data_IF_418251712583
#
_entry.id   IF_418251712583
#
_cell.length_a   1.000
_cell.length_b   1.000
_cell.length_c   1.000
_cell.angle_alpha   90.00
_cell.angle_beta   90.00
_cell.angle_gamma   90.00
#
_symmetry.space_group_name_H-M   'P 1'
#
loop_
_entity.id
_entity.type
_entity.pdbx_description
1 polymer ?
#
# COMPACT_ATOMS: atom_id res chain seq x y z
N UNK A 1 -31.54 37.89 -2.10
CA UNK A 1 -30.22 37.71 -2.94
C UNK A 1 -28.72 37.67 -1.97
N UNK A 2 -28.53 38.68 -1.16
CA UNK A 2 -27.30 38.02 -0.52
C UNK A 2 -27.39 36.88 0.34
N UNK A 3 -28.43 36.68 0.82
CA UNK A 3 -28.57 35.26 2.09
C UNK A 3 -28.21 34.15 0.99
N UNK A 4 -29.09 34.30 -0.62
CA UNK A 4 -28.97 32.72 -1.66
C UNK A 4 -27.10 32.62 -1.68
N UNK A 5 -26.46 34.25 -1.99
CA UNK A 5 -25.18 33.85 -2.23
C UNK A 5 -24.63 33.14 -1.20
N UNK A 6 -25.13 34.18 -0.23
CA UNK A 6 -24.32 33.50 0.85
C UNK A 6 -24.75 31.92 1.14
N UNK A 7 -25.34 31.18 1.36
CA UNK A 7 -25.74 29.91 1.76
C UNK A 7 -24.91 29.26 0.10
N UNK A 8 -25.25 29.72 -0.78
CA UNK A 8 -24.47 28.94 -2.45
C UNK A 8 -22.95 28.76 -1.84
N UNK A 9 -22.46 29.66 -1.54
CA UNK A 9 -21.10 29.35 -1.22
C UNK A 9 -20.15 29.20 -0.69
N UNK A 10 -21.17 28.81 1.07
CA UNK A 10 -21.49 27.85 1.94
C UNK A 10 -21.24 26.35 1.75
N UNK A 11 -22.27 26.41 0.60
CA UNK A 11 -22.46 24.94 -0.09
C UNK A 11 -21.05 24.37 -0.49
N UNK A 12 -20.83 25.55 -1.57
CA UNK A 12 -19.62 25.64 -2.47
C UNK A 12 -18.11 24.84 -1.39
N UNK A 13 -18.24 25.39 -0.39
CA UNK A 13 -17.13 25.20 0.03
C UNK A 13 -16.72 24.01 0.99
N UNK A 14 -18.27 23.69 1.61
CA UNK A 14 -17.97 22.38 1.90
C UNK A 14 -18.31 21.34 1.20
N UNK A 15 -18.47 20.92 -0.35
CA UNK A 15 -18.34 20.22 -1.56
C UNK A 15 -16.67 20.36 -1.66
N UNK A 16 -15.74 21.53 -1.81
CA UNK A 16 -14.01 21.05 -2.04
C UNK A 16 -13.94 20.58 -1.05
N UNK A 17 -14.29 20.52 0.58
CA UNK A 17 -13.37 19.84 1.66
C UNK A 17 -13.66 18.40 2.06
N UNK A 18 -15.11 18.13 0.99
CA UNK A 18 -15.37 16.35 1.23
C UNK A 18 -14.90 15.76 0.09
N UNK A 19 -14.15 16.24 -0.80
CA UNK A 19 -13.36 15.78 -1.99
C UNK A 19 -11.72 15.79 -2.12
N UNK A 20 -11.59 16.40 -1.14
CA UNK A 20 -10.33 16.58 -0.51
C UNK A 20 -9.42 15.48 -0.54
N UNK A 21 -8.47 14.80 -1.62
CA UNK A 21 -8.19 13.25 -1.71
C UNK A 21 -6.50 13.21 -1.85
N UNK A 22 -5.73 12.58 -1.53
CA UNK A 22 -4.72 12.45 -1.73
C UNK A 22 -4.09 11.06 -2.23
N UNK A 23 -3.52 11.32 -3.61
CA UNK A 23 -3.33 10.10 -4.38
C UNK A 23 -1.54 10.17 -4.18
N UNK A 24 -1.32 8.76 -4.84
CA UNK A 24 -0.43 8.30 -4.61
C UNK A 24 0.48 7.15 -5.66
N UNK A 25 1.30 7.74 -6.19
CA UNK A 25 1.60 6.57 -7.85
C UNK A 25 2.19 5.08 -7.02
N UNK A 26 0.97 4.35 -7.18
CA UNK A 26 1.95 2.65 -6.28
C UNK A 26 0.96 1.58 -7.13
N UNK A 27 2.46 0.92 -7.80
CA UNK A 27 2.19 -0.34 -8.24
C UNK A 27 3.08 -1.08 -7.28
N UNK A 28 1.80 -2.78 -6.90
CA UNK A 28 1.73 -4.03 -6.84
C UNK A 28 2.18 -5.25 -7.52
N UNK A 29 3.45 -5.57 -7.22
CA UNK A 29 4.19 -6.79 -8.47
C UNK A 29 3.96 -7.95 -7.34
N UNK A 30 3.31 -8.88 -7.93
CA UNK A 30 3.33 -10.19 -6.97
C UNK A 30 3.94 -11.38 -8.01
N UNK A 31 4.77 -11.61 -7.07
CA UNK A 31 5.86 -12.93 -8.37
C UNK A 31 6.19 -12.18 -9.78
N UNK A 32 6.45 -11.15 -9.86
CA UNK A 32 7.40 -10.17 -10.95
C UNK A 32 5.55 -10.48 -11.97
N UNK A 33 4.74 -10.25 -11.67
CA UNK A 33 3.89 -9.90 -12.21
C UNK A 33 2.35 -8.93 -11.34
N UNK A 34 3.07 -7.40 -12.48
CA UNK A 34 1.70 -6.37 -11.89
C UNK A 34 0.49 -6.99 -11.71
N UNK A 35 0.01 -6.42 -10.36
CA UNK A 35 -1.65 -7.29 -10.16
C UNK A 35 -2.51 -6.42 -10.96
N UNK A 36 -3.26 -6.40 -11.42
CA UNK A 36 -4.44 -5.55 -11.44
C UNK A 36 -5.76 -5.89 -10.49
N UNK A 37 -5.83 -6.93 -9.96
CA UNK A 37 -6.75 -6.88 -8.80
C UNK A 37 -6.21 -7.18 -7.34
N UNK A 38 -6.60 -6.59 -6.72
CA UNK A 38 -6.49 -6.87 -5.39
C UNK A 38 -7.77 -6.22 -4.46
N UNK A 39 -8.18 -6.89 -3.44
CA UNK A 39 -9.67 -6.44 -2.62
C UNK A 39 -8.95 -6.53 -1.25
N UNK A 40 -9.63 -5.52 -0.46
CA UNK A 40 -9.25 -5.08 0.79
C UNK A 40 -8.27 -4.16 1.22
N UNK A 41 -8.03 -3.69 0.29
CA UNK A 41 -6.64 -2.68 0.41
C UNK A 41 -6.97 -1.66 1.67
N UNK A 42 -5.87 -1.95 2.78
CA UNK A 42 -6.21 -0.14 3.52
C UNK A 42 -4.79 0.15 4.45
N UNK A 43 -4.50 0.79 4.90
CA UNK A 43 -3.35 1.14 5.90
C UNK A 43 -4.33 0.35 7.20
N UNK A 44 -3.01 0.44 8.42
CA UNK A 44 -3.40 -0.04 9.78
C UNK A 44 -1.82 0.67 10.38
N UNK A 45 -2.37 1.73 10.79
CA UNK A 45 -2.06 2.86 11.83
C UNK A 45 -1.62 2.51 13.28
N UNK A 46 -1.05 1.88 13.43
CA UNK A 46 -0.41 1.67 14.75
C UNK A 46 -0.17 3.08 15.73
N UNK A 47 -0.93 3.54 16.95
CA UNK A 47 -0.66 4.23 17.71
C UNK A 47 -0.37 3.70 19.26
N UNK A 48 -0.30 4.72 20.09
CA UNK A 48 -0.49 4.06 21.45
C UNK A 48 -1.71 3.88 22.26
N UNK A 49 -2.82 4.16 21.03
CA UNK A 49 -3.93 4.27 21.90
C UNK A 49 -4.81 2.77 21.03
N UNK A 50 -4.13 1.83 20.58
CA UNK A 50 -4.70 1.00 19.29
C UNK A 50 -4.09 1.18 17.93
N UNK A 51 -4.65 0.29 17.00
CA UNK A 51 -4.63 0.41 15.83
C UNK A 51 -5.93 1.08 15.12
N UNK A 52 -5.61 1.89 14.57
CA UNK A 52 -6.72 2.29 13.66
C UNK A 52 -6.88 1.52 11.82
N UNK A 53 -7.99 1.04 11.48
CA UNK A 53 -7.79 0.64 9.84
C UNK A 53 -8.27 2.15 8.82
N UNK A 54 -7.88 2.43 8.08
CA UNK A 54 -8.16 3.45 6.68
C UNK A 54 -8.03 2.89 5.54
N UNK A 55 -9.45 2.89 4.90
CA UNK A 55 -9.65 2.20 4.12
C UNK A 55 -8.68 3.08 2.89
N UNK A 56 -8.26 2.61 1.57
CA UNK A 56 -7.61 3.48 0.72
C UNK A 56 -8.47 2.45 -1.16
N UNK A 57 -8.74 3.58 -1.69
CA UNK A 57 -8.96 3.06 -2.90
C UNK A 57 -7.56 2.62 -3.53
N UNK A 58 -7.49 1.80 -4.21
CA UNK A 58 -6.73 1.19 -5.80
C UNK A 58 -6.95 0.96 -6.73
N UNK A 59 -5.78 1.30 -7.98
CA UNK A 59 -5.82 0.30 -9.38
C UNK A 59 -4.46 0.31 -9.47
N UNK A 60 -3.63 0.02 -10.48
CA UNK A 60 -2.44 -0.42 -10.89
C UNK A 60 -1.68 0.69 -11.28
N UNK A 61 -0.97 1.49 -10.52
CA UNK A 61 -0.37 2.75 -10.50
C UNK A 61 -1.25 4.20 -9.68
N UNK A 62 -2.31 3.83 -9.24
CA UNK A 62 -2.72 4.63 -8.67
C UNK A 62 -3.81 4.48 -6.96
N UNK A 63 -2.97 4.65 -6.31
CA UNK A 63 -4.01 4.87 -4.61
C UNK A 63 -4.11 5.94 -4.11
N UNK A 64 -5.16 5.69 -3.51
CA UNK A 64 -5.93 7.51 -3.27
C UNK A 64 -6.65 7.04 -2.35
N UNK A 65 -6.61 7.81 -0.89
CA UNK A 65 -6.77 7.66 0.45
C UNK A 65 -7.76 9.44 0.60
N UNK A 66 -8.61 9.67 1.53
CA UNK A 66 -8.98 11.19 1.78
C UNK A 66 -7.48 12.12 2.57
N UNK A 67 -7.52 13.17 2.32
CA UNK A 67 -6.53 14.38 2.77
C UNK A 67 -6.53 13.99 4.43
N UNK A 68 -7.65 13.80 4.97
CA UNK A 68 -7.72 13.59 6.46
C UNK A 68 -7.37 12.35 6.77
N UNK A 69 -7.27 11.36 6.23
CA UNK A 69 -6.82 10.07 6.17
C UNK A 69 -5.75 9.73 5.71
N UNK A 70 -5.08 10.54 4.64
CA UNK A 70 -3.40 10.48 5.41
C UNK A 70 -2.64 11.38 6.01
N UNK A 71 -3.18 12.42 6.55
CA UNK A 71 -2.69 13.26 7.52
C UNK A 71 -2.39 12.32 8.68
N UNK A 72 -3.30 11.38 8.94
CA UNK A 72 -3.54 10.89 10.07
C UNK A 72 -2.19 9.43 10.07
N UNK A 73 -2.24 9.35 9.18
CA UNK A 73 -0.76 7.91 8.79
C UNK A 73 0.31 9.00 8.89
N UNK A 74 0.25 10.26 8.90
CA UNK A 74 2.02 10.69 9.09
C UNK A 74 2.02 11.24 10.13
N UNK A 75 0.77 11.43 10.93
CA UNK A 75 0.56 12.26 12.71
C UNK A 75 2.22 11.75 13.20
N UNK A 76 2.83 12.58 14.22
CA UNK A 76 2.98 12.11 15.22
C UNK A 76 3.08 10.78 16.43
N UNK A 77 1.49 10.90 16.98
CA UNK A 77 1.37 9.63 17.57
C UNK A 77 1.18 8.33 16.75
N UNK A 78 1.27 8.34 15.46
CA UNK A 78 1.22 7.09 14.91
C UNK A 78 2.89 6.39 14.92
N UNK A 79 2.62 5.31 14.99
CA UNK A 79 4.38 4.62 15.48
C UNK A 79 4.74 4.37 13.78
N UNK A 80 3.87 3.22 13.47
CA UNK A 80 4.49 2.13 12.12
C UNK A 80 2.58 2.38 11.64
N UNK A 81 3.01 1.80 10.45
CA UNK A 81 2.07 1.70 9.26
C UNK A 81 2.27 0.83 8.56
N UNK A 82 0.96 -0.22 8.85
CA UNK A 82 1.03 -0.73 7.63
C UNK A 82 0.35 -0.86 6.35
N UNK A 83 0.30 -1.30 5.13
CA UNK A 83 -0.38 -1.71 3.92
C UNK A 83 -0.80 -3.02 4.42
N UNK A 84 -2.23 -3.18 3.99
CA UNK A 84 -2.85 -5.00 3.63
C UNK A 84 -4.13 -4.78 2.93
N UNK A 85 -3.95 -6.05 2.50
CA UNK A 85 -4.53 -6.42 0.94
C UNK A 85 -4.69 -8.19 0.73
N UNK A 86 -5.51 -8.37 0.60
CA UNK A 86 -5.61 -9.58 0.02
C UNK A 86 -5.41 -9.85 -1.32
N UNK A 87 -5.22 -10.54 -1.98
CA UNK A 87 -4.77 -11.62 -3.17
C UNK A 87 -5.74 -12.62 -3.96
N UNK A 88 -6.21 -12.83 -4.52
CA UNK A 88 -5.79 -14.74 -5.28
C UNK A 88 -5.59 -14.61 -6.02
N UNK A 89 -4.79 -15.99 -6.30
CA UNK A 89 -4.28 -16.22 -7.40
C UNK A 89 -4.79 -17.54 -7.81
N UNK A 90 -5.50 -17.50 -9.46
CA UNK A 90 -6.08 -18.65 -9.60
C UNK A 90 -4.57 -19.29 -10.16
N UNK A 91 -4.37 -21.17 -10.01
CA UNK A 91 -3.68 -21.80 -10.41
C UNK A 91 -4.49 -23.00 -10.67
N UNK A 92 -5.03 -23.40 -12.27
CA UNK A 92 -5.49 -24.09 -12.85
C UNK A 92 -7.15 -23.76 -12.22
N UNK A 93 -7.67 -24.72 -11.59
CA UNK A 93 -8.97 -25.16 -10.67
C UNK A 93 -8.79 -24.47 -9.33
N UNK A 94 -7.86 -24.08 -8.53
CA UNK A 94 -7.48 -23.87 -7.33
C UNK A 94 -7.34 -22.69 -7.48
N UNK A 95 -8.06 -22.00 -6.19
CA UNK A 95 -7.96 -20.28 -5.83
C UNK A 95 -7.26 -20.73 -4.70
N UNK A 96 -5.63 -19.45 -4.32
CA UNK A 96 -5.39 -19.45 -3.46
C UNK A 96 -5.45 -18.05 -3.03
N UNK A 97 -5.63 -17.52 -1.66
CA UNK A 97 -5.90 -16.43 -1.35
C UNK A 97 -4.40 -16.13 -0.09
N UNK A 98 -3.80 -15.07 -0.74
CA UNK A 98 -2.84 -14.76 -0.09
C UNK A 98 -2.91 -13.23 1.07
N UNK A 99 -2.84 -13.46 2.02
CA UNK A 99 -3.35 -12.00 3.08
C UNK A 99 -1.69 -11.63 3.15
N UNK A 100 -1.28 -10.04 2.54
CA UNK A 100 -0.08 -9.38 2.84
C UNK A 100 -0.62 -8.09 3.87
N UNK A 101 0.50 -7.74 4.77
CA UNK A 101 0.53 -6.75 6.11
C UNK A 101 1.89 -6.37 5.92
N UNK A 102 2.49 -5.39 5.17
CA UNK A 102 3.60 -4.90 4.60
C UNK A 102 3.81 -3.57 5.81
N UNK A 103 4.84 -3.32 6.33
CA UNK A 103 5.22 -2.34 6.90
C UNK A 103 5.91 -1.22 6.11
N UNK A 104 5.34 -0.09 5.72
CA UNK A 104 5.54 0.95 5.60
C UNK A 104 5.90 2.19 6.43
N UNK A 105 7.62 1.84 6.60
CA UNK A 105 8.02 3.06 6.86
C UNK A 105 7.18 4.46 6.86
N UNK A 106 7.26 5.74 7.47
CA UNK A 106 6.29 6.76 7.48
C UNK A 106 6.69 7.78 6.36
N UNK A 107 8.21 7.49 5.95
CA UNK A 107 8.41 8.21 4.86
C UNK A 107 8.37 7.95 3.87
N UNK A 108 7.84 6.34 3.53
CA UNK A 108 7.30 5.53 2.57
C UNK A 108 5.59 6.59 1.97
N UNK A 109 5.02 7.31 2.68
CA UNK A 109 3.76 7.98 2.18
C UNK A 109 4.10 9.58 1.61
N UNK A 110 5.88 9.97 1.48
CA UNK A 110 6.24 11.26 1.24
C UNK A 110 6.24 11.11 0.02
N UNK A 111 7.21 10.34 -0.34
CA UNK A 111 7.31 10.14 -2.32
C UNK A 111 6.10 10.58 -3.12
N UNK A 112 6.58 10.72 -3.97
CA UNK A 112 5.44 10.24 -5.36
C UNK A 112 5.14 9.30 -6.05
N UNK A 113 5.57 8.17 -6.23
CA UNK A 113 5.73 6.89 -6.62
C UNK A 113 6.69 5.79 -5.44
N UNK A 114 5.69 4.62 -5.19
CA UNK A 114 6.20 3.34 -5.10
C UNK A 114 5.81 2.43 -5.91
N UNK A 115 7.09 1.19 -5.78
CA UNK A 115 6.85 0.14 -6.75
C UNK A 115 6.82 -0.96 -5.92
N UNK A 116 6.24 -1.39 -5.33
CA UNK A 116 6.11 -2.89 -4.11
C UNK A 116 5.85 -3.95 -4.82
N UNK A 117 7.52 -4.82 -4.71
CA UNK A 117 7.59 -6.23 -5.59
C UNK A 117 7.63 -7.33 -4.12
N UNK A 118 6.57 -8.02 -4.44
CA UNK A 118 6.12 -9.20 -3.53
C UNK A 118 6.72 -10.63 -4.02
N UNK A 119 7.25 -11.44 -3.34
CA UNK A 119 7.75 -12.89 -3.82
C UNK A 119 7.74 -13.66 -3.04
N UNK A 120 6.32 -14.46 -3.37
CA UNK A 120 5.55 -15.63 -2.14
C UNK A 120 7.02 -16.65 -2.46
N UNK A 121 7.04 -16.92 -0.95
CA UNK A 121 7.77 -18.16 -0.65
C UNK A 121 7.16 -20.00 -0.73
N UNK A 122 5.94 -19.80 -1.06
CA UNK A 122 5.53 -21.03 -1.92
C UNK A 122 6.05 -21.40 -2.99
N UNK A 123 6.78 -20.60 -3.96
CA UNK A 123 7.24 -20.88 -4.88
C UNK A 123 8.57 -21.09 -5.09
N UNK A 124 8.81 -22.32 -5.82
CA UNK A 124 10.65 -22.67 -5.37
C UNK A 124 11.12 -21.57 -6.05
N UNK A 125 11.51 -20.98 -6.98
CA UNK A 125 12.18 -20.23 -7.60
C UNK A 125 12.32 -18.68 -6.42
N UNK A 126 11.70 -18.12 -5.83
CA UNK A 126 11.91 -17.42 -4.91
C UNK A 126 12.32 -18.28 -3.45
N UNK A 127 12.20 -19.41 -2.97
CA UNK A 127 12.98 -20.07 -1.90
C UNK A 127 14.63 -20.15 -2.33
N UNK A 128 14.70 -20.56 -3.49
CA UNK A 128 16.18 -20.68 -4.39
C UNK A 128 17.01 -19.69 -3.97
N UNK A 129 16.04 -18.35 -4.40
CA UNK A 129 16.99 -16.80 -4.32
C UNK A 129 17.00 -16.31 -2.73
N UNK A 130 16.02 -16.28 -1.87
CA UNK A 130 15.90 -15.75 -0.43
C UNK A 130 15.96 -16.88 0.68
N UNK A 131 16.86 -16.45 1.87
CA UNK A 131 16.68 -16.81 3.13
C UNK A 131 15.50 -16.64 4.13
N UNK A 132 14.59 -16.76 4.14
CA UNK A 132 13.84 -16.43 4.92
C UNK A 132 12.39 -17.38 5.60
N UNK A 133 12.04 -17.16 6.92
CA UNK A 133 11.17 -17.84 7.59
C UNK A 133 9.54 -17.39 7.56
N UNK A 134 9.87 -16.16 6.65
CA UNK A 134 8.56 -15.42 6.35
C UNK A 134 7.53 -16.26 5.29
N UNK A 135 6.27 -16.26 4.77
CA UNK A 135 5.56 -17.00 4.10
C UNK A 135 6.11 -16.36 2.51
N UNK A 136 6.43 -14.84 2.49
CA UNK A 136 6.74 -13.58 1.42
C UNK A 136 7.88 -13.07 2.34
N UNK A 137 8.43 -12.68 0.83
CA UNK A 137 9.42 -11.29 0.80
C UNK A 137 8.98 -10.19 0.36
N UNK A 138 9.20 -8.93 0.10
CA UNK A 138 8.60 -7.98 -0.34
C UNK A 138 10.78 -7.03 -0.67
N UNK A 139 10.02 -6.39 -1.52
CA UNK A 139 11.06 -5.01 -2.26
C UNK A 139 10.39 -4.15 -2.20
N UNK A 140 10.97 -2.65 -2.22
CA UNK A 140 10.32 -1.37 -2.96
C UNK A 140 11.47 -0.60 -3.60
N UNK A 141 10.52 -0.01 -4.44
CA UNK A 141 11.10 1.05 -5.21
C UNK A 141 11.07 2.43 -5.21
N UNK A 142 11.41 3.64 -5.65
CA UNK A 142 10.74 4.74 -4.48
C UNK A 142 12.19 6.05 -5.68
N UNK A 143 11.45 7.10 -5.59
CA UNK A 143 12.74 8.44 -6.42
C UNK A 143 14.14 8.39 -5.53
N UNK A 144 14.31 8.37 -4.16
CA UNK A 144 15.26 8.14 -3.62
C UNK A 144 15.82 7.04 -3.35
N UNK A 145 15.95 5.93 -3.90
CA UNK A 145 16.32 4.48 -3.84
C UNK A 145 15.26 3.04 -3.88
N UNK A 146 15.85 1.94 -3.25
CA UNK A 146 15.15 0.86 -3.12
C UNK A 146 15.62 0.01 -2.21
N UNK A 147 14.63 -0.99 -1.27
CA UNK A 147 15.19 -1.60 -0.51
C UNK A 147 15.51 -2.99 -0.93
N UNK A 148 16.31 -3.51 -1.41
CA UNK A 148 17.19 -4.93 -1.97
C UNK A 148 17.23 -5.39 -0.61
N UNK A 149 16.90 -6.87 -1.04
CA UNK A 149 16.85 -8.00 -0.27
C UNK A 149 18.41 -8.75 -0.97
N UNK A 150 18.82 -9.09 -0.07
CA UNK A 150 20.28 -10.35 0.28
C UNK A 150 19.70 -11.58 -0.49
N UNK A 151 20.23 -11.57 -1.69
CA UNK A 151 20.16 -12.93 -2.43
C UNK A 151 21.33 -13.70 -1.66
N UNK A 152 20.65 -15.20 -1.76
CA UNK A 152 21.74 -16.56 -1.48
C UNK A 152 22.69 -16.47 -2.37
N UNK A 153 24.13 -16.28 -2.06
CA UNK A 153 25.12 -16.53 -3.14
C UNK A 153 24.87 -18.10 -4.37
N UNK A 154 24.67 -17.47 -5.67
CA UNK A 154 24.64 -18.72 -6.57
C UNK A 154 25.93 -19.49 -5.99
N UNK A 155 25.84 -20.82 -6.00
CA UNK A 155 26.62 -21.68 -6.02
C UNK A 155 26.88 -21.31 -7.52
N UNK A 156 28.28 -20.91 -7.90
CA UNK A 156 28.91 -21.34 -9.55
C UNK A 156 28.63 -22.97 -9.92
N UNK A 157 28.53 -23.11 -11.01
CA UNK A 157 28.02 -24.39 -10.90
C UNK A 157 29.33 -24.66 -12.28
#
# INVERSE_FOLDING_TARGET
MKKIIAYSLALLLSCIRLNAQKNIDLIISIDEKIVSSISGLNFIAVTLNGEERIQADYYPGHLSLSDSDYNKLLDTVTRTVYISFDYTEQQNTKQHLYHYQIDLKKGWLKHYYYILSIYNMTKRKYRDMFSTAMPYVYEFEYPGGATKLVRKKSKAR
#
